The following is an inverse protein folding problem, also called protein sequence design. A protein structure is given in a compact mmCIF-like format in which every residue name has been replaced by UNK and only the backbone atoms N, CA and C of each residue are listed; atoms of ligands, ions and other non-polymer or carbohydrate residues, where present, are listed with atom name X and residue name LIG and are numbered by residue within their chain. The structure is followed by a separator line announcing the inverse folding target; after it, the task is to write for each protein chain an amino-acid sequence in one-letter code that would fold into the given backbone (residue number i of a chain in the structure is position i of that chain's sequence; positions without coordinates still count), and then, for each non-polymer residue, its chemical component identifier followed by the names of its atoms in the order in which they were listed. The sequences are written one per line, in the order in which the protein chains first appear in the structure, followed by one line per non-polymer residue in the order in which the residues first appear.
data_IF_438956596606
#
_entry.id   IF_438956596606
#
_cell.length_a   1.000
_cell.length_b   1.000
_cell.length_c   1.000
_cell.angle_alpha   90.00
_cell.angle_beta   90.00
_cell.angle_gamma   90.00
#
_symmetry.space_group_name_H-M   'P 1'
#
loop_
_entity.id
_entity.type
_entity.pdbx_description
1 polymer ?
#
# COMPACT_ATOMS: atom_id res chain seq x y z
N UNK A 1 2.85 -25.89 -1.32
CA UNK A 1 2.12 -25.85 0.07
C UNK A 1 0.33 -26.42 -1.08
N UNK A 2 0.79 -27.24 -0.78
CA UNK A 2 -1.23 -27.96 -0.94
C UNK A 2 -1.91 -26.69 0.11
N UNK A 3 -3.01 -26.25 -0.64
CA UNK A 3 -3.60 -25.80 0.01
C UNK A 3 -4.59 -26.01 0.87
N UNK A 4 -3.78 -25.88 2.62
CA UNK A 4 -4.61 -26.48 3.20
C UNK A 4 -6.43 -25.99 3.40
N UNK A 5 -7.32 -26.90 2.55
CA UNK A 5 -8.00 -26.49 2.16
C UNK A 5 -9.38 -25.77 3.27
N UNK A 6 -9.12 -24.54 3.83
CA UNK A 6 -9.57 -23.61 4.64
C UNK A 6 -11.07 -23.76 4.28
N UNK A 7 -11.60 -24.50 5.28
CA UNK A 7 -13.07 -24.16 5.18
C UNK A 7 -13.34 -23.14 4.93
N UNK A 8 -14.65 -22.67 4.00
CA UNK A 8 -14.94 -21.65 3.03
C UNK A 8 -15.53 -20.63 4.35
N UNK A 9 -16.17 -20.82 5.42
CA UNK A 9 -16.56 -20.28 6.52
C UNK A 9 -15.50 -19.60 7.22
N UNK A 10 -14.31 -20.43 7.40
CA UNK A 10 -13.06 -19.61 7.91
C UNK A 10 -12.26 -19.02 7.40
N UNK A 11 -12.37 -18.85 5.86
CA UNK A 11 -12.06 -17.84 5.04
C UNK A 11 -12.74 -16.81 5.31
N UNK A 12 -14.15 -16.83 4.59
CA UNK A 12 -14.80 -15.29 4.78
C UNK A 12 -15.03 -14.74 6.44
N UNK A 13 -14.63 -15.03 7.21
CA UNK A 13 -14.89 -14.94 8.86
C UNK A 13 -13.54 -13.78 9.15
N UNK A 14 -12.32 -14.57 8.68
CA UNK A 14 -11.38 -13.90 8.89
C UNK A 14 -10.61 -13.24 7.82
N UNK A 15 -11.35 -13.03 6.91
CA UNK A 15 -11.19 -12.35 5.47
C UNK A 15 -11.81 -10.84 5.97
N UNK A 16 -13.27 -11.07 6.32
CA UNK A 16 -13.83 -9.77 7.11
C UNK A 16 -13.73 -9.31 8.48
N UNK A 17 -13.11 -10.35 9.52
CA UNK A 17 -12.29 -9.83 10.22
C UNK A 17 -11.01 -8.97 10.31
N UNK A 18 -10.10 -9.25 8.96
CA UNK A 18 -9.36 -8.18 9.02
C UNK A 18 -10.02 -7.07 7.93
N UNK A 19 -10.51 -7.09 7.26
CA UNK A 19 -11.65 -6.21 6.15
C UNK A 19 -11.62 -5.24 7.58
N UNK A 20 -12.84 -5.17 8.45
CA UNK A 20 -12.92 -4.59 9.24
C UNK A 20 -11.99 -4.13 10.15
N UNK A 21 -10.37 -4.68 10.70
CA UNK A 21 -9.51 -3.92 11.39
C UNK A 21 -9.27 -3.05 10.10
N UNK A 22 -8.88 -3.20 8.98
CA UNK A 22 -8.19 -2.16 8.08
C UNK A 22 -9.19 -0.87 8.49
N UNK A 23 -10.34 -1.26 8.34
CA UNK A 23 -11.14 0.15 8.52
C UNK A 23 -11.27 0.33 9.80
N UNK A 24 -11.22 0.04 11.08
CA UNK A 24 -11.13 0.15 12.53
C UNK A 24 -9.78 1.55 12.92
N UNK A 25 -8.26 0.74 12.09
CA UNK A 25 -7.50 1.51 11.83
C UNK A 25 -7.29 2.78 11.11
N UNK A 26 -7.81 2.63 9.83
CA UNK A 26 -8.20 4.39 9.28
C UNK A 26 -9.25 5.13 10.12
N UNK A 27 -10.64 4.77 10.73
CA UNK A 27 -11.23 5.24 11.29
C UNK A 27 -10.27 6.21 12.50
N UNK A 28 -9.51 5.28 13.23
CA UNK A 28 -8.61 5.90 14.24
C UNK A 28 -7.58 6.78 13.88
N UNK A 29 -7.35 6.74 12.60
CA UNK A 29 -6.58 8.04 11.53
C UNK A 29 -5.13 7.57 12.21
N UNK A 30 -4.79 5.93 12.41
CA UNK A 30 -3.50 5.56 12.85
C UNK A 30 -2.28 5.57 11.64
N UNK A 31 -2.26 7.06 11.23
CA UNK A 31 -1.30 7.49 9.83
C UNK A 31 -0.47 8.72 9.99
N UNK A 32 1.02 8.62 9.60
CA UNK A 32 1.54 9.62 10.18
C UNK A 32 2.02 10.25 8.48
N UNK A 33 2.28 11.90 8.26
CA UNK A 33 2.52 12.54 7.41
C UNK A 33 3.73 11.89 6.89
N UNK A 34 4.42 11.88 5.75
CA UNK A 34 5.31 12.12 4.81
C UNK A 34 6.13 13.20 5.04
N UNK A 35 7.52 13.33 5.92
CA UNK A 35 7.80 14.60 5.83
C UNK A 35 7.93 15.83 4.38
N UNK A 36 8.19 14.79 3.69
CA UNK A 36 8.93 15.72 1.87
C UNK A 36 7.67 15.92 1.59
N UNK A 37 6.49 15.21 1.89
CA UNK A 37 5.35 15.52 0.75
C UNK A 37 4.04 15.31 2.13
N UNK A 38 3.53 16.08 2.36
CA UNK A 38 2.63 16.19 3.79
C UNK A 38 1.82 15.33 3.32
N UNK A 39 1.06 15.72 1.99
CA UNK A 39 0.25 15.29 1.28
C UNK A 39 -0.15 13.65 1.30
N UNK A 40 1.27 13.07 1.17
CA UNK A 40 1.23 11.84 1.45
C UNK A 40 1.28 10.95 3.17
N UNK A 41 0.40 10.46 3.56
CA UNK A 41 0.67 9.56 4.54
C UNK A 41 1.04 8.29 5.45
N UNK A 42 1.80 7.83 5.51
CA UNK A 42 2.08 6.40 6.16
C UNK A 42 0.58 6.16 6.80
N UNK A 43 0.66 4.77 6.10
CA UNK A 43 -1.40 4.14 6.93
C UNK A 43 -0.91 2.74 7.04
N UNK A 44 -1.40 2.59 8.61
CA UNK A 44 -1.33 0.95 9.14
C UNK A 44 -1.99 0.38 8.38
N UNK A 45 -3.26 0.65 7.77
CA UNK A 45 -4.43 -0.32 7.17
C UNK A 45 -3.72 -1.00 6.25
N UNK A 46 -2.72 -1.00 5.98
CA UNK A 46 -2.29 -1.87 4.79
C UNK A 46 -1.54 -3.13 5.31
N UNK A 47 -1.28 -3.21 6.55
CA UNK A 47 -0.43 -4.43 7.49
C UNK A 47 -2.22 -5.55 7.78
N UNK A 48 -3.60 -5.08 7.90
CA UNK A 48 -4.18 -6.59 7.78
C UNK A 48 -4.22 -7.03 6.07
N UNK A 49 -3.95 -6.60 4.76
CA UNK A 49 -4.54 -6.68 3.60
C UNK A 49 -2.97 -7.71 3.42
N UNK A 50 -1.71 -7.39 4.11
CA UNK A 50 -0.74 -8.03 4.30
C UNK A 50 -0.64 -9.52 5.04
N UNK A 51 -1.46 -9.28 5.97
CA UNK A 51 -1.32 -10.62 6.79
C UNK A 51 -2.76 -11.16 6.44
N UNK A 52 -3.75 -10.74 5.66
CA UNK A 52 -4.96 -11.50 4.86
C UNK A 52 -4.21 -12.62 3.66
N UNK A 53 -3.06 -11.57 3.29
CA UNK A 53 -1.68 -12.47 1.93
C UNK A 53 -1.00 -13.61 3.05
N UNK A 54 -0.95 -14.12 4.17
CA UNK A 54 0.32 -14.89 4.36
C UNK A 54 -0.40 -15.56 5.43
N UNK A 55 -1.89 -15.27 5.90
CA UNK A 55 -3.08 -16.62 6.27
C UNK A 55 -3.63 -17.22 5.78
N UNK A 56 -4.37 -16.75 4.30
CA UNK A 56 -5.13 -17.32 3.78
C UNK A 56 -4.06 -17.01 2.24
N UNK A 57 -4.53 -16.42 1.32
CA UNK A 57 -4.00 -16.10 0.00
C UNK A 57 -4.25 -14.89 -0.51
N UNK A 58 -3.47 -14.43 -1.99
CA UNK A 58 -4.08 -12.90 -2.61
C UNK A 58 -5.11 -12.74 -3.10
N UNK A 59 -6.33 -13.29 -3.10
CA UNK A 59 -8.10 -13.28 -3.55
C UNK A 59 -8.11 -12.97 -1.62
N UNK A 60 -7.98 -13.16 -0.26
CA UNK A 60 -8.51 -12.90 1.04
C UNK A 60 -7.78 -11.21 0.86
N UNK A 61 -6.44 -11.18 0.83
CA UNK A 61 -5.97 -10.03 0.80
C UNK A 61 -6.52 -8.98 0.09
N UNK A 62 -6.70 -8.96 -1.53
CA UNK A 62 -7.21 -8.03 -2.84
C UNK A 62 -8.84 -7.70 -1.82
N UNK A 63 -9.54 -8.70 -1.50
CA UNK A 63 -10.69 -8.64 -1.11
C UNK A 63 -10.75 -7.54 0.09
N UNK A 64 -9.73 -7.74 1.33
CA UNK A 64 -9.82 -6.53 2.22
C UNK A 64 -8.82 -5.33 1.34
N UNK A 65 -8.25 -5.37 0.84
CA UNK A 65 -7.56 -3.87 -0.19
C UNK A 65 -8.86 -3.00 -0.74
N UNK A 66 -10.24 -4.07 -1.45
CA UNK A 66 -11.06 -3.09 -2.01
C UNK A 66 -12.64 -2.67 -0.99
N UNK A 67 -12.23 -3.53 0.09
CA UNK A 67 -13.73 -3.20 0.93
C UNK A 67 -13.20 -2.24 1.87
N UNK A 68 -11.40 -1.95 2.58
CA UNK A 68 -10.83 -0.85 2.77
C UNK A 68 -11.29 0.59 1.83
N UNK A 69 -10.94 0.01 0.38
CA UNK A 69 -10.94 1.30 -0.37
C UNK A 69 -12.67 1.79 -0.78
N UNK A 70 -13.61 0.89 -0.40
CA UNK A 70 -15.00 1.32 -0.91
C UNK A 70 -15.21 1.79 0.83
N UNK A 71 -14.79 1.80 2.02
CA UNK A 71 -15.02 1.91 2.84
C UNK A 71 -14.65 3.50 2.89
N UNK A 72 -12.90 3.90 2.37
CA UNK A 72 -12.46 5.02 2.14
C UNK A 72 -13.05 6.22 1.54
N UNK A 73 -14.01 5.70 -0.03
CA UNK A 73 -14.70 6.20 -0.73
C UNK A 73 -16.32 6.81 -0.06
N UNK A 74 -16.96 6.10 1.01
CA UNK A 74 -17.91 6.30 1.65
C UNK A 74 -18.31 7.87 2.24
N UNK A 75 -19.48 8.12 1.24
CA UNK A 75 -19.90 9.88 1.83
C UNK A 75 -19.08 10.62 1.16
N UNK A 76 -17.81 10.33 0.30
CA UNK A 76 -17.03 11.80 -0.03
C UNK A 76 -17.46 12.06 -1.85
N UNK A 77 -17.21 13.26 -1.87
CA UNK A 77 -17.28 13.64 -3.67
C UNK A 77 -16.48 12.82 -4.27
N UNK A 78 -16.83 13.06 -5.72
CA UNK A 78 -15.87 12.26 -7.14
C UNK A 78 -14.58 12.77 -6.69
N UNK A 79 -13.92 13.76 -6.68
CA UNK A 79 -13.06 14.46 -6.78
C UNK A 79 -12.30 14.02 -5.46
N UNK A 80 -12.66 13.57 -4.45
CA UNK A 80 -11.75 13.16 -3.29
C UNK A 80 -11.39 11.68 -3.70
N UNK A 81 -12.24 11.13 -4.20
CA UNK A 81 -11.72 9.46 -4.68
C UNK A 81 -10.57 9.11 -4.87
N UNK A 82 -9.28 10.33 -6.15
CA UNK A 82 -8.10 9.97 -6.65
C UNK A 82 -7.18 9.52 -5.60
N UNK A 83 -7.45 10.01 -4.07
CA UNK A 83 -6.13 9.85 -3.36
C UNK A 83 -6.79 7.85 -2.46
N UNK A 84 -7.68 7.91 -2.75
CA UNK A 84 -8.21 6.27 -1.99
C UNK A 84 -7.77 5.33 -3.51
N UNK A 85 -8.08 5.81 -4.58
CA UNK A 85 -7.83 4.90 -5.71
C UNK A 85 -6.07 5.16 -5.61
N UNK A 86 -5.02 5.52 -5.75
CA UNK A 86 -4.15 5.54 -5.42
C UNK A 86 -3.67 5.05 -4.59
N UNK A 87 -4.31 4.70 -3.29
CA UNK A 87 -3.97 3.53 -2.63
C UNK A 87 -4.17 2.40 -2.31
N UNK A 88 -5.51 2.06 -3.62
CA UNK A 88 -6.01 0.84 -3.86
C UNK A 88 -4.80 0.31 -4.71
N UNK A 89 -3.99 1.31 -5.59
CA UNK A 89 -3.54 0.68 -6.44
C UNK A 89 -1.74 0.36 -6.03
N UNK A 90 -1.51 1.20 -5.02
CA UNK A 90 -0.17 0.91 -4.16
C UNK A 90 -0.53 -0.49 -3.12
N UNK A 91 -1.52 -0.02 -2.67
CA UNK A 91 -1.61 -1.85 -1.97
C UNK A 91 -1.63 -3.25 -2.76
N UNK A 92 -2.20 -2.95 -3.88
CA UNK A 92 -1.93 -3.92 -5.02
C UNK A 92 -1.50 -4.71 -5.25
N UNK A 93 -0.49 -3.46 -6.28
CA UNK A 93 1.14 -3.68 -6.61
C UNK A 93 1.91 -4.35 -5.27
N UNK A 94 1.77 -3.61 -4.15
CA UNK A 94 2.41 -4.14 -3.49
C UNK A 94 2.49 -5.75 -3.38
N UNK A 95 1.22 -6.10 -2.68
CA UNK A 95 0.47 -7.44 -2.97
C UNK A 95 1.02 -8.55 -4.02
N UNK A 96 0.79 -8.02 -4.94
CA UNK A 96 1.24 -8.58 -6.11
C UNK A 96 2.53 -8.92 -6.36
N UNK A 97 3.48 -8.23 -5.51
CA UNK A 97 5.03 -8.26 -5.63
C UNK A 97 5.24 -9.23 -4.23
N UNK A 98 4.75 -9.35 -3.33
CA UNK A 98 4.70 -10.18 -2.53
C UNK A 98 4.44 -11.81 -2.67
N UNK A 99 2.98 -11.83 -3.59
CA UNK A 99 2.60 -12.56 -3.92
C UNK A 99 3.46 -13.62 -5.40
N UNK A 100 4.47 -13.06 -5.87
CA UNK A 100 5.32 -13.75 -6.80
C UNK A 100 6.57 -14.56 -5.88
N UNK A 101 6.78 -13.85 -4.75
CA UNK A 101 7.45 -14.40 -3.82
C UNK A 101 6.78 -16.09 -3.38
N UNK A 102 5.81 -15.25 -2.03
CA UNK A 102 5.08 -16.54 -1.65
C UNK A 102 4.50 -17.29 -2.17
N UNK A 103 3.77 -17.12 -3.44
CA UNK A 103 3.14 -18.40 -4.06
C UNK A 103 3.88 -19.75 -4.26
N UNK A 104 5.51 -19.24 -4.40
CA UNK A 104 6.43 -20.79 -5.15
C UNK A 104 5.96 -21.96 -3.23
N UNK A 105 5.84 -23.32 -4.23
CA UNK A 105 5.95 -23.77 -3.58
C UNK A 105 7.31 -24.39 -2.41
N UNK A 106 6.52 -24.76 -0.91
CA UNK A 106 7.70 -24.58 -0.22
C UNK A 106 8.23 -23.69 0.70
N UNK A 107 7.78 -22.08 -0.14
CA UNK A 107 8.19 -20.99 0.78
C UNK A 107 8.20 -21.23 2.22
N UNK A 108 9.09 -20.65 3.17
CA UNK A 108 8.93 -20.72 4.44
C UNK A 108 9.42 -19.38 4.39
N UNK A 109 8.23 -18.67 5.37
CA UNK A 109 8.75 -17.01 5.85
C UNK A 109 10.02 -16.86 6.98
N UNK A 110 11.15 -16.72 6.23
CA UNK A 110 12.51 -16.65 6.86
C UNK A 110 13.00 -15.52 6.55
N UNK A 111 14.04 -15.19 7.01
CA UNK A 111 14.63 -13.55 6.49
C UNK A 111 15.29 -13.69 5.42
N UNK A 112 15.56 -14.63 4.41
CA UNK A 112 15.82 -14.91 2.49
C UNK A 112 14.33 -14.21 2.22
N UNK A 113 13.53 -14.90 2.19
CA UNK A 113 11.96 -14.95 2.39
C UNK A 113 11.45 -13.45 2.50
N UNK A 114 11.48 -13.51 2.78
CA UNK A 114 10.92 -11.69 3.83
C UNK A 114 11.62 -10.62 3.14
N UNK A 115 12.89 -10.47 2.93
CA UNK A 115 13.85 -10.06 2.07
C UNK A 115 13.37 -9.60 0.74
N UNK A 116 13.53 -11.04 -0.15
CA UNK A 116 12.70 -10.91 -1.40
C UNK A 116 11.47 -10.63 -1.31
N UNK A 117 10.72 -10.55 -0.25
CA UNK A 117 9.20 -9.87 -0.49
C UNK A 117 9.39 -8.57 -0.41
N UNK A 118 10.30 -8.41 0.19
CA UNK A 118 10.45 -6.76 0.23
C UNK A 118 10.53 -6.32 -0.76
N UNK A 119 12.08 -6.63 -1.61
CA UNK A 119 12.85 -5.96 -2.83
C UNK A 119 11.60 -6.07 -3.90
N UNK A 120 10.32 -7.53 -3.80
CA UNK A 120 9.64 -7.61 -5.28
C UNK A 120 8.43 -6.43 -4.95
N UNK A 121 8.04 -6.65 -3.63
CA UNK A 121 7.12 -5.55 -3.14
C UNK A 121 6.87 -4.23 -3.46
N UNK A 122 8.57 -3.83 -3.18
CA UNK A 122 9.28 -2.40 -3.37
C UNK A 122 9.77 -2.16 -4.83
N UNK A 123 9.98 -3.00 -5.73
CA UNK A 123 9.86 -2.96 -7.26
C UNK A 123 8.74 -2.78 -8.04
N UNK A 124 7.32 -3.75 -7.42
CA UNK A 124 6.41 -3.20 -8.33
C UNK A 124 5.55 -2.47 -7.94
N UNK A 125 5.55 -1.80 -6.16
CA UNK A 125 5.00 -1.21 -6.06
C UNK A 125 5.69 0.15 -6.48
N UNK A 126 6.64 0.86 -6.35
CA UNK A 126 7.63 1.98 -7.06
C UNK A 126 7.41 2.12 -8.54
N UNK A 127 7.59 1.04 -9.24
CA UNK A 127 7.68 1.10 -10.59
C UNK A 127 5.88 1.57 -11.04
N UNK A 128 5.15 0.54 -10.47
CA UNK A 128 3.50 1.48 -10.86
C UNK A 128 3.32 2.56 -10.07
N UNK A 129 4.07 2.82 -9.25
CA UNK A 129 2.95 4.57 -8.39
C UNK A 129 3.78 5.42 -8.89
N UNK A 130 5.58 4.91 -9.56
CA UNK A 130 6.21 5.97 -10.34
C UNK A 130 5.57 6.65 -11.69
N UNK A 131 4.85 5.48 -12.14
CA UNK A 131 4.33 5.50 -13.91
C UNK A 131 2.73 6.39 -13.29
N UNK A 132 1.89 5.74 -12.30
CA UNK A 132 1.01 6.70 -12.03
C UNK A 132 0.76 7.68 -11.87
N UNK A 133 1.84 8.63 -11.10
CA UNK A 133 2.33 9.94 -10.22
C UNK A 133 2.84 10.58 -11.30
N UNK A 134 3.62 9.95 -12.14
CA UNK A 134 3.60 10.92 -13.06
C UNK A 134 2.84 11.16 -14.12
N UNK A 135 1.77 9.91 -14.85
CA UNK A 135 0.47 10.55 -15.15
C UNK A 135 -0.34 11.06 -14.56
N UNK A 136 -0.97 11.07 -13.36
CA UNK A 136 -1.88 12.28 -12.91
C UNK A 136 -1.35 13.63 -12.59
N UNK A 137 0.10 13.77 -12.91
CA UNK A 137 0.70 15.34 -12.34
C UNK A 137 0.83 15.63 -13.26
N UNK A 138 1.13 15.51 -14.44
CA UNK A 138 1.47 15.73 -15.84
C UNK A 138 0.67 15.48 -16.80
N UNK A 139 0.12 14.72 -17.10
CA UNK A 139 -1.15 14.05 -18.44
C UNK A 139 -2.45 14.21 -18.22
N UNK A 140 -3.26 13.67 -16.52
CA UNK A 140 -4.24 13.93 -16.70
C UNK A 140 -4.85 14.97 -16.02
N UNK A 141 -4.21 15.54 -15.15
CA UNK A 141 -4.62 16.77 -14.21
C UNK A 141 -3.83 17.48 -13.53
N UNK A 142 -2.80 18.19 -14.34
CA UNK A 142 -1.69 18.87 -14.18
C UNK A 142 -2.09 20.39 -13.55
N UNK A 143 -2.74 20.81 -13.97
CA UNK A 143 -3.31 22.18 -13.19
C UNK A 143 -4.32 21.93 -11.66
N UNK A 144 -4.89 20.86 -11.41
CA UNK A 144 -5.29 20.55 -10.01
C UNK A 144 -4.01 20.27 -9.37
N UNK A 145 -3.19 19.46 -9.57
CA UNK A 145 -1.96 18.78 -8.40
C UNK A 145 -0.62 19.60 -8.62
N UNK A 146 -0.56 20.19 -9.81
CA UNK A 146 1.55 21.07 -10.27
C UNK A 146 1.16 22.58 -9.18
N UNK A 147 -0.21 22.93 -8.83
CA UNK A 147 -0.17 24.27 -7.83
C UNK A 147 0.46 23.97 -6.74
N UNK A 148 -0.60 22.79 -6.00
CA UNK A 148 0.07 22.19 -4.60
C UNK A 148 1.22 21.63 -4.79
N UNK A 149 1.72 21.20 -5.61
CA UNK A 149 3.18 20.33 -5.48
C UNK A 149 4.26 21.01 -5.51
N UNK A 150 4.21 22.70 -6.19
CA UNK A 150 5.14 23.27 -6.43
C UNK A 150 5.12 24.40 -5.20
N UNK A 151 4.34 24.67 -4.76
CA UNK A 151 3.93 25.48 -3.44
C UNK A 151 4.76 24.20 -1.67
N UNK A 152 4.46 22.88 -2.13
CA UNK A 152 4.57 21.84 -1.23
C UNK A 152 6.68 22.17 -1.22
N UNK A 153 6.62 22.40 -2.44
CA UNK A 153 8.59 22.00 -2.78
C UNK A 153 8.92 23.41 -2.48
N UNK A 154 8.71 24.21 -2.34
CA UNK A 154 8.88 25.87 -1.83
C UNK A 154 9.24 25.75 -1.02
N UNK A 155 7.92 25.27 -0.24
CA UNK A 155 8.11 25.02 1.47
C UNK A 155 8.70 24.51 2.29
N UNK A 156 8.76 23.28 1.87
CA UNK A 156 9.87 22.28 2.62
C UNK A 156 11.11 21.82 1.85
N UNK A 157 11.63 22.25 1.04
CA UNK A 157 12.59 22.06 0.60
C UNK A 157 13.15 23.13 -0.21
N UNK A 158 12.47 24.76 -0.37
CA UNK A 158 13.38 26.07 -0.64
C UNK A 158 13.51 25.80 -2.30
N UNK A 159 13.09 24.54 -3.03
CA UNK A 159 13.00 24.53 -4.47
C UNK A 159 11.53 25.49 -5.05
N UNK A 160 12.40 26.44 -6.01
CA UNK A 160 11.63 27.30 -7.04
C UNK A 160 12.08 26.84 -8.13
N UNK A 161 10.96 25.92 -9.05
CA UNK A 161 11.00 25.51 -10.44
C UNK A 161 9.90 25.81 -11.24
N UNK A 162 10.50 26.18 -12.33
CA UNK A 162 9.44 26.86 -13.44
C UNK A 162 8.46 26.05 -14.20
N UNK A 163 9.79 24.76 -14.31
CA UNK A 163 9.37 23.52 -15.41
C UNK A 163 8.26 22.67 -14.98
N UNK A 164 7.38 22.75 -15.03
CA UNK A 164 6.18 21.34 -15.05
C UNK A 164 6.44 20.17 -15.07
N UNK A 165 7.35 19.87 -16.31
CA UNK A 165 7.93 18.92 -16.24
C UNK A 165 9.22 18.41 -14.59
N UNK A 166 9.49 19.62 -14.57
CA UNK A 166 10.47 19.48 -13.80
C UNK A 166 10.15 18.60 -12.10
N UNK A 167 8.96 19.62 -12.31
CA UNK A 167 8.40 19.40 -10.89
C UNK A 167 7.80 18.14 -10.48
N UNK A 168 6.94 17.69 -11.88
CA UNK A 168 6.77 16.47 -11.62
C UNK A 168 7.70 15.44 -11.41
N UNK A 169 8.51 15.70 -12.40
CA UNK A 169 9.62 14.27 -12.07
C UNK A 169 10.16 14.15 -10.49
N UNK A 170 10.41 15.42 -9.54
CA UNK A 170 10.83 15.61 -8.38
C UNK A 170 9.88 14.80 -7.32
N UNK A 171 8.47 15.20 -7.65
CA UNK A 171 7.33 14.39 -7.48
C UNK A 171 7.16 12.55 -7.36
N UNK A 172 7.36 12.47 -8.23
CA UNK A 172 7.64 11.27 -8.75
C UNK A 172 8.70 10.62 -7.74
N UNK A 173 10.22 10.85 -7.79
CA UNK A 173 11.22 10.73 -6.90
C UNK A 173 10.65 10.78 -5.42
N UNK A 174 9.87 11.82 -5.05
CA UNK A 174 9.90 11.51 -3.48
C UNK A 174 9.04 10.68 -3.77
N UNK A 175 8.08 10.64 -4.09
CA UNK A 175 6.80 9.42 -4.20
C UNK A 175 7.39 8.01 -4.40
N UNK A 176 8.49 7.81 -5.03
CA UNK A 176 9.17 6.53 -5.34
C UNK A 176 9.56 6.13 -4.01
N UNK A 177 10.33 7.31 -3.37
CA UNK A 177 11.07 6.95 -2.02
C UNK A 177 10.00 6.50 -0.88
N UNK A 178 8.23 7.76 -0.47
CA UNK A 178 7.72 7.17 -0.09
C UNK A 178 7.03 5.82 0.01
N UNK A 179 6.93 5.77 -1.29
CA UNK A 179 6.40 3.75 -1.81
C UNK A 179 7.29 2.79 -1.48
N UNK A 180 8.99 3.21 -1.51
CA UNK A 180 9.82 2.31 -0.76
C UNK A 180 9.64 2.16 0.44
N UNK A 181 9.52 3.38 0.92
CA UNK A 181 9.66 3.25 2.66
C UNK A 181 8.55 2.40 3.58
N UNK A 182 6.79 2.52 2.60
CA UNK A 182 6.26 2.01 2.76
C UNK A 182 6.18 0.57 3.24
N UNK A 183 6.68 -0.22 2.30
CA UNK A 183 6.61 -1.29 1.95
C UNK A 183 7.19 -2.65 3.38
N UNK A 184 8.20 -1.93 3.73
CA UNK A 184 8.47 -2.59 4.98
C UNK A 184 7.67 -2.19 6.60
N UNK A 185 7.62 -1.17 6.19
CA UNK A 185 6.28 -0.66 7.08
C UNK A 185 5.38 -1.67 6.97
N UNK A 186 4.49 -2.06 5.90
CA UNK A 186 3.54 -2.77 5.81
C UNK A 186 3.67 -4.29 5.87
N UNK A 187 4.81 -5.13 5.88
CA UNK A 187 5.53 -6.22 6.03
C UNK A 187 5.76 -7.00 6.86
N UNK A 188 6.84 -5.47 8.21
CA UNK A 188 7.47 -6.37 9.16
C UNK A 188 6.32 -6.68 10.37
N UNK A 189 5.33 -5.69 10.76
CA UNK A 189 3.99 -6.10 11.70
C UNK A 189 3.50 -6.94 10.97
N UNK A 190 3.45 -7.32 10.04
CA UNK A 190 2.43 -8.60 9.58
C UNK A 190 2.86 -9.71 9.75
N UNK A 191 4.44 -10.28 9.30
CA UNK A 191 4.87 -11.28 9.50
C UNK A 191 5.61 -11.36 10.63
N UNK A 192 5.25 -10.16 11.82
CA UNK A 192 5.53 -10.53 13.15
C UNK A 192 3.82 -11.12 13.85
N UNK A 193 2.89 -10.18 13.53
CA UNK A 193 1.45 -10.97 13.69
C UNK A 193 1.71 -12.44 13.35
N UNK A 194 1.85 -12.52 11.99
CA UNK A 194 1.59 -14.59 11.61
C UNK A 194 2.99 -14.89 12.22
N UNK A 195 3.73 -14.59 12.68
CA UNK A 195 4.85 -15.30 13.59
C UNK A 195 3.96 -16.10 14.58
N UNK A 196 3.61 -15.08 15.41
CA UNK A 196 2.46 -15.16 16.61
C UNK A 196 1.16 -16.07 16.16
N UNK A 197 0.53 -15.93 15.09
CA UNK A 197 -0.45 -16.75 14.74
C UNK A 197 0.01 -18.25 14.70
N UNK A 198 0.83 -18.49 13.94
CA UNK A 198 1.13 -19.80 13.72
C UNK A 198 2.33 -20.64 14.93
N UNK A 199 1.97 -20.00 15.90
CA UNK A 199 2.40 -20.67 17.29
C UNK A 199 1.45 -20.88 18.12
N UNK A 200 -0.15 -20.42 18.13
CA UNK A 200 -1.03 -20.12 18.45
C UNK A 200 -2.04 -21.80 18.00
N UNK A 201 -2.07 -21.71 16.78
CA UNK A 201 -2.68 -22.31 15.71
C UNK A 201 -1.87 -24.00 15.68
N UNK A 202 -0.95 -24.33 16.07
CA UNK A 202 0.01 -25.25 16.12
C UNK A 202 -0.94 -26.11 17.47
#
# INVERSE_FOLDING_TARGET
MQTVQVRISRWIAGTSLLASTAIVISLLRLRFPYPLLPFLSFDLAEIPAVLALLVFDFKSAFTVAVIHWITLNFGRPFHVLIGPLMKLIAVVSMLIGFWIIFNKPNVILNRRNIISMTISGSLVRVGLMSLVTFLLYYVLFPEVYLPTSTQVLKNVLGLELESSFLVALIIVIFTAFFNLLHVPLSLLPATSIYALYRKIVR
#
